data_IF_287137609185
#
_entry.id   IF_287137609185
#
_cell.length_a   1.000
_cell.length_b   1.000
_cell.length_c   1.000
_cell.angle_alpha   90.00
_cell.angle_beta   90.00
_cell.angle_gamma   90.00
#
_symmetry.space_group_name_H-M   'P 1'
#
loop_
_entity.id
_entity.type
_entity.pdbx_description
1 polymer ?
#
# COMPACT_ATOMS: atom_id res chain seq x y z
N UNK A 1 -0.93 2.00 -17.81
CA UNK A 1 -1.13 0.60 -17.10
C UNK A 1 -2.70 0.11 -16.49
N UNK A 2 -3.18 -0.74 -16.88
CA UNK A 2 -4.61 -0.98 -16.58
C UNK A 2 -4.37 -1.73 -15.16
N UNK A 3 -4.87 -1.45 -13.92
CA UNK A 3 -4.85 -1.43 -13.11
C UNK A 3 -6.17 -2.51 -12.73
N UNK A 4 -6.48 -3.53 -12.53
CA UNK A 4 -7.56 -4.57 -12.30
C UNK A 4 -8.15 -4.32 -11.16
N UNK A 5 -8.79 -4.52 -10.80
CA UNK A 5 -10.07 -4.19 -9.50
C UNK A 5 -10.44 -6.19 -9.50
N UNK A 6 -9.61 -6.83 -8.69
CA UNK A 6 -9.57 -8.59 -8.84
C UNK A 6 -10.86 -8.64 -7.28
N UNK A 7 -12.12 -8.87 -7.61
CA UNK A 7 -13.44 -8.85 -7.09
C UNK A 7 -12.83 -10.17 -6.30
N UNK A 8 -12.68 -10.43 -5.64
CA UNK A 8 -12.60 -11.88 -4.60
C UNK A 8 -13.98 -12.49 -4.72
N UNK A 9 -13.81 -13.45 -5.02
CA UNK A 9 -15.18 -14.08 -4.60
C UNK A 9 -15.10 -15.36 -3.48
N UNK A 10 -14.85 -15.23 -2.54
CA UNK A 10 -14.66 -15.87 -1.17
C UNK A 10 -15.96 -15.89 0.05
N UNK A 11 -17.00 -15.69 0.04
CA UNK A 11 -17.97 -15.57 1.19
C UNK A 11 -18.80 -16.71 0.93
N UNK A 12 -18.73 -17.62 2.48
CA UNK A 12 -19.50 -19.27 2.16
C UNK A 12 -20.76 -18.94 1.38
N UNK A 13 -20.70 -20.26 1.23
CA UNK A 13 -22.06 -20.84 0.26
C UNK A 13 -23.66 -19.95 0.41
N UNK A 14 -23.64 -19.05 1.62
CA UNK A 14 -25.11 -18.79 1.38
C UNK A 14 -24.82 -17.10 0.94
N UNK A 15 -23.95 -16.63 0.34
CA UNK A 15 -24.19 -15.37 -0.29
C UNK A 15 -23.07 -14.98 -1.88
N UNK A 16 -23.28 -16.31 -3.00
CA UNK A 16 -22.89 -16.15 -4.09
C UNK A 16 -23.61 -15.13 -4.84
N UNK A 17 -23.44 -14.58 -5.57
CA UNK A 17 -23.99 -13.76 -6.89
C UNK A 17 -23.12 -14.00 -8.02
N UNK A 18 -23.37 -14.53 -9.10
CA UNK A 18 -22.85 -13.83 -10.76
C UNK A 18 -22.66 -12.29 -10.84
N UNK A 19 -21.51 -12.03 -11.12
CA UNK A 19 -21.31 -10.20 -11.56
C UNK A 19 -21.02 -10.59 -13.13
N UNK A 20 -21.64 -9.66 -13.87
CA UNK A 20 -21.14 -9.23 -15.34
C UNK A 20 -20.19 -8.42 -15.35
N UNK A 21 -19.07 -8.33 -15.44
CA UNK A 21 -17.88 -7.51 -16.12
C UNK A 21 -17.89 -7.47 -16.91
N UNK A 22 -17.77 -5.98 -17.44
CA UNK A 22 -16.94 -5.49 -19.12
C UNK A 22 -15.76 -4.66 -18.65
N UNK A 23 -14.48 -5.42 -19.24
CA UNK A 23 -13.69 -4.32 -19.47
C UNK A 23 -13.32 -3.85 -20.70
N UNK A 24 -13.12 -2.72 -20.26
CA UNK A 24 -12.53 -1.38 -21.43
C UNK A 24 -11.53 -1.51 -21.22
N UNK A 25 -10.21 -0.86 -22.57
CA UNK A 25 -9.25 -0.50 -22.60
C UNK A 25 -9.26 0.57 -23.69
N UNK A 26 -8.66 1.63 -23.64
CA UNK A 26 -8.89 2.66 -24.11
C UNK A 26 -7.68 3.27 -24.50
N UNK A 27 -7.21 3.40 -25.96
CA UNK A 27 -5.79 3.94 -26.05
C UNK A 27 -5.87 5.11 -26.90
N UNK A 28 -4.65 5.80 -26.38
CA UNK A 28 -4.50 7.18 -27.61
C UNK A 28 -3.66 7.73 -27.83
N UNK A 29 -3.00 8.28 -28.79
CA UNK A 29 -1.94 8.84 -28.91
C UNK A 29 -2.05 10.53 -28.62
N UNK A 30 -1.19 10.52 -27.68
CA UNK A 30 -1.20 12.01 -27.33
C UNK A 30 0.20 12.62 -27.02
N UNK A 31 0.26 13.91 -27.34
CA UNK A 31 1.57 14.96 -27.62
C UNK A 31 2.09 15.27 -26.05
N UNK A 32 1.26 14.81 -25.07
CA UNK A 32 1.65 14.83 -23.82
C UNK A 32 3.38 13.83 -23.35
N UNK A 33 4.43 14.48 -23.26
CA UNK A 33 5.19 14.22 -22.97
C UNK A 33 5.09 12.94 -21.52
N UNK A 34 4.69 12.03 -21.07
CA UNK A 34 4.44 11.04 -19.94
C UNK A 34 6.07 10.68 -19.59
N UNK A 35 6.83 11.82 -18.50
CA UNK A 35 7.38 11.50 -17.56
C UNK A 35 8.89 12.24 -17.81
N UNK A 36 9.32 11.98 -16.87
CA UNK A 36 10.77 12.62 -17.18
C UNK A 36 12.03 11.93 -17.99
N UNK A 37 11.31 10.55 -18.59
CA UNK A 37 11.89 9.56 -19.42
C UNK A 37 11.11 8.56 -19.96
N UNK A 38 11.54 7.92 -21.00
CA UNK A 38 10.30 7.23 -22.14
C UNK A 38 10.10 5.79 -21.15
N UNK A 39 8.85 5.69 -21.49
CA UNK A 39 8.29 4.32 -20.85
C UNK A 39 9.69 3.48 -21.32
N UNK A 40 9.50 2.08 -20.10
CA UNK A 40 9.85 0.84 -20.34
C UNK A 40 9.76 -0.26 -21.58
N UNK A 41 11.02 -0.41 -21.89
CA UNK A 41 11.29 -0.90 -23.72
C UNK A 41 10.64 -2.51 -23.30
N UNK A 42 10.65 -3.28 -21.97
CA UNK A 42 10.21 -4.65 -21.66
C UNK A 42 9.36 -4.32 -20.19
N UNK A 43 8.50 -5.33 -20.06
CA UNK A 43 7.82 -5.50 -18.55
C UNK A 43 7.30 -6.89 -18.65
N UNK A 44 8.50 -7.65 -17.54
CA UNK A 44 9.02 -9.28 -17.27
C UNK A 44 7.58 -9.10 -16.14
N UNK A 45 6.68 -9.92 -16.04
CA UNK A 45 5.45 -10.37 -15.30
C UNK A 45 6.49 -11.31 -13.88
N UNK A 46 6.03 -10.78 -12.49
CA UNK A 46 6.89 -11.82 -11.63
C UNK A 46 5.51 -12.45 -10.79
N UNK A 47 5.07 -13.50 -11.44
CA UNK A 47 3.46 -13.81 -11.30
C UNK A 47 3.71 -15.61 -11.39
N UNK A 48 2.68 -15.78 -10.76
CA UNK A 48 2.41 -17.54 -11.14
C UNK A 48 2.03 -18.22 -12.51
N UNK A 49 1.94 -16.88 -13.24
CA UNK A 49 1.86 -16.78 -14.73
C UNK A 49 0.89 -18.50 -15.07
N UNK A 50 -0.11 -18.26 -14.47
CA UNK A 50 -1.60 -19.30 -15.08
C UNK A 50 -2.15 -18.18 -15.56
N UNK A 51 -1.84 -17.49 -16.37
CA UNK A 51 -3.07 -16.66 -17.59
C UNK A 51 -3.47 -17.70 -18.58
N UNK A 52 -2.33 -18.80 -19.29
CA UNK A 52 -3.03 -20.31 -19.86
C UNK A 52 -4.10 -21.37 -19.46
N UNK A 53 -4.27 -20.93 -18.22
CA UNK A 53 -5.16 -22.02 -17.23
C UNK A 53 -6.26 -20.87 -17.33
N UNK A 54 -6.79 -19.68 -17.75
CA UNK A 54 -8.06 -18.72 -17.44
C UNK A 54 -8.04 -18.51 -16.09
N UNK A 55 -7.09 -18.40 -14.93
CA UNK A 55 -6.97 -18.31 -13.94
C UNK A 55 -6.25 -17.20 -13.32
N UNK A 56 -6.52 -16.58 -12.49
CA UNK A 56 -5.64 -15.14 -11.73
C UNK A 56 -3.99 -15.88 -11.28
N UNK A 57 -2.97 -14.73 -11.69
CA UNK A 57 -1.79 -14.48 -11.50
C UNK A 57 -1.13 -14.46 -10.24
N UNK A 58 -1.75 -13.72 -10.04
CA UNK A 58 -1.38 -13.55 -8.44
C UNK A 58 -1.72 -14.69 -7.11
N UNK A 59 -0.37 -15.01 -6.60
CA UNK A 59 -0.05 -15.59 -5.47
C UNK A 59 -1.39 -15.26 -4.36
N UNK A 60 -1.58 -16.33 -3.62
CA UNK A 60 -1.87 -16.14 -2.18
C UNK A 60 -1.11 -16.79 -1.22
N UNK A 61 -0.17 -16.04 -0.33
CA UNK A 61 0.32 -16.46 0.47
C UNK A 61 0.08 -16.42 1.90
N UNK A 62 0.15 -17.31 3.08
CA UNK A 62 1.11 -18.43 2.58
C UNK A 62 1.09 -19.93 2.07
N UNK A 63 -0.33 -19.91 1.19
CA UNK A 63 -0.90 -21.36 0.84
C UNK A 63 0.35 -21.83 -0.79
N UNK A 64 0.98 -20.71 -1.14
CA UNK A 64 2.01 -21.04 -2.55
C UNK A 64 2.64 -20.23 -1.89
N UNK A 65 4.02 -20.08 -2.14
CA UNK A 65 5.01 -19.21 -2.20
C UNK A 65 5.09 -18.13 -3.42
N UNK A 66 5.18 -17.42 -3.29
CA UNK A 66 5.43 -16.10 -4.20
C UNK A 66 6.68 -16.27 -4.54
N UNK A 67 7.44 -17.48 -5.93
CA UNK A 67 8.36 -17.56 -6.37
C UNK A 67 8.29 -17.69 -8.27
N UNK A 68 9.01 -17.38 -8.46
CA UNK A 68 9.51 -17.00 -10.34
C UNK A 68 10.60 -16.92 -10.41
N UNK A 69 10.93 -17.33 -11.79
CA UNK A 69 12.29 -17.49 -11.75
C UNK A 69 12.41 -17.18 -13.59
N UNK A 70 13.14 -16.23 -13.81
CA UNK A 70 13.39 -15.41 -15.05
C UNK A 70 14.42 -15.29 -15.14
N UNK A 71 14.57 -14.99 -16.85
CA UNK A 71 15.74 -14.45 -17.29
C UNK A 71 15.46 -14.06 -18.41
N UNK A 72 16.97 -12.60 -17.79
CA UNK A 72 17.05 -11.12 -17.97
C UNK A 72 17.64 -11.21 -19.52
N UNK A 73 17.72 -10.08 -20.47
CA UNK A 73 17.84 -9.29 -21.58
C UNK A 73 19.66 -8.97 -21.18
N UNK A 74 20.23 -9.65 -21.76
CA UNK A 74 21.58 -9.12 -21.33
C UNK A 74 21.61 -7.99 -21.86
N UNK A 75 21.33 -6.64 -22.00
CA UNK A 75 21.49 -5.59 -22.85
C UNK A 75 20.60 -4.28 -21.76
N UNK A 76 20.01 -5.12 -20.30
CA UNK A 76 19.30 -3.49 -19.26
C UNK A 76 20.02 -2.78 -19.28
N UNK A 77 19.65 -1.95 -19.18
CA UNK A 77 20.65 -0.49 -18.76
C UNK A 77 20.30 0.18 -17.21
N UNK A 78 18.52 -0.19 -17.25
CA UNK A 78 17.55 0.09 -15.83
C UNK A 78 17.08 -0.81 -15.94
N UNK A 79 16.02 -1.17 -14.48
CA UNK A 79 15.43 -1.98 -13.77
C UNK A 79 14.60 -1.43 -12.65
N UNK A 80 13.19 -1.55 -12.88
CA UNK A 80 12.24 -1.06 -11.51
C UNK A 80 11.30 -2.07 -11.52
N UNK A 81 11.34 -2.89 -10.26
CA UNK A 81 10.51 -4.14 -9.70
C UNK A 81 9.43 -3.42 -9.04
N UNK A 82 8.63 -3.69 -9.72
CA UNK A 82 6.82 -3.15 -9.01
C UNK A 82 6.21 -4.14 -7.85
N UNK A 83 6.01 -4.18 -6.90
CA UNK A 83 5.19 -5.08 -5.68
C UNK A 83 3.15 -4.57 -5.83
N UNK A 84 2.84 -5.54 -6.00
CA UNK A 84 1.57 -5.48 -5.59
C UNK A 84 1.28 -6.77 -4.44
N UNK A 85 0.90 -5.87 -2.88
CA UNK A 85 0.38 -6.96 -2.05
C UNK A 85 -0.65 -6.38 -1.09
N UNK A 86 -1.51 -7.11 -0.86
CA UNK A 86 -2.56 -6.65 -0.21
C UNK A 86 -3.03 -7.89 0.67
N UNK A 87 -3.11 -7.56 1.93
CA UNK A 87 -3.89 -8.63 3.16
C UNK A 87 -5.27 -8.81 2.75
N UNK A 88 -5.41 -10.24 3.01
CA UNK A 88 -7.10 -10.52 2.87
C UNK A 88 -7.60 -11.43 3.80
N UNK A 89 -9.04 -11.47 4.25
CA UNK A 89 -9.42 -12.37 5.19
C UNK A 89 -8.81 -11.67 6.67
N UNK A 90 -8.62 -12.48 7.87
CA UNK A 90 -7.66 -11.58 8.56
C UNK A 90 -6.79 -10.84 8.76
N UNK A 91 -5.77 -10.86 7.33
CA UNK A 91 -5.49 -9.95 7.09
C UNK A 91 -5.35 -8.88 6.67
N UNK A 92 -6.86 -8.48 6.31
CA UNK A 92 -7.82 -6.66 6.13
C UNK A 92 -7.38 -6.27 7.40
N UNK A 93 -7.27 -6.48 8.26
CA UNK A 93 -6.90 -5.71 9.90
C UNK A 93 -5.52 -5.86 9.86
N UNK A 94 -4.53 -6.08 9.75
CA UNK A 94 -3.36 -6.66 9.94
C UNK A 94 -2.55 -5.46 10.99
N UNK A 95 -2.91 -4.75 10.75
CA UNK A 95 -2.84 -3.19 11.47
C UNK A 95 -3.17 -3.04 12.73
N UNK A 96 -4.45 -3.83 12.72
CA UNK A 96 -4.72 -4.06 14.32
C UNK A 96 -4.61 -5.68 15.07
N UNK A 97 -3.45 -6.10 14.59
CA UNK A 97 -3.12 -6.81 15.27
C UNK A 97 -2.44 -7.16 16.85
N UNK A 98 -2.48 -8.21 17.73
CA UNK A 98 -1.91 -8.92 18.70
C UNK A 98 -0.55 -8.97 18.58
N UNK A 99 0.18 -9.22 19.54
CA UNK A 99 1.40 -9.63 19.70
C UNK A 99 0.94 -11.11 19.61
N UNK A 100 2.21 -11.78 19.54
CA UNK A 100 1.87 -13.36 19.16
C UNK A 100 1.64 -14.21 20.73
N UNK A 101 2.87 -13.77 21.61
CA UNK A 101 1.97 -13.96 23.08
C UNK A 101 1.03 -13.60 23.93
N UNK A 102 -0.15 -12.31 23.25
CA UNK A 102 -1.07 -11.78 23.50
C UNK A 102 -2.56 -12.50 23.03
N UNK A 103 -2.54 -13.48 21.70
CA UNK A 103 -3.11 -13.63 20.80
C UNK A 103 -4.77 -14.62 21.47
N UNK A 104 -4.06 -14.69 23.11
CA UNK A 104 -5.33 -16.01 24.00
C UNK A 104 -5.46 -14.73 24.91
N UNK A 105 -5.34 -13.43 24.69
CA UNK A 105 -5.28 -12.63 25.96
C UNK A 105 -6.85 -12.74 26.40
N UNK A 106 -7.83 -12.60 25.56
CA UNK A 106 -9.41 -12.38 25.41
C UNK A 106 -10.26 -13.89 25.27
N UNK A 107 -9.76 -14.62 25.20
CA UNK A 107 -10.08 -15.90 24.39
C UNK A 107 -11.54 -16.45 24.71
N UNK A 108 -11.52 -16.30 26.45
CA UNK A 108 -12.47 -16.53 26.99
C UNK A 108 -14.24 -15.59 26.61
N UNK A 109 -13.44 -14.42 26.21
CA UNK A 109 -15.17 -13.44 26.04
C UNK A 109 -14.79 -13.36 24.48
N UNK A 110 -14.09 -12.63 23.35
CA UNK A 110 -14.25 -12.56 21.81
C UNK A 110 -13.49 -13.43 21.08
N UNK A 111 -12.89 -15.04 21.74
CA UNK A 111 -11.92 -15.69 20.99
C UNK A 111 -10.49 -15.23 20.98
N UNK A 112 -9.50 -16.22 19.79
CA UNK A 112 -8.66 -15.78 20.01
C UNK A 112 -8.08 -14.38 18.62
N UNK A 113 -7.43 -13.50 19.35
CA UNK A 113 -6.96 -12.45 18.37
C UNK A 113 -6.23 -12.42 17.14
N UNK A 114 -6.14 -12.00 16.05
CA UNK A 114 -5.25 -11.89 15.37
C UNK A 114 -3.64 -11.68 15.64
N UNK A 115 -2.88 -12.51 15.47
CA UNK A 115 -1.81 -12.51 15.77
C UNK A 115 -0.87 -12.15 14.64
N UNK A 116 0.50 -11.94 15.36
CA UNK A 116 1.89 -11.34 14.10
C UNK A 116 1.73 -9.74 14.24
N UNK A 117 1.63 -9.40 15.46
CA UNK A 117 1.85 -7.96 15.75
C UNK A 117 0.89 -7.03 14.51
N UNK A 118 0.84 -5.55 15.23
CA UNK A 118 0.48 -4.51 14.13
C UNK A 118 1.31 -4.16 13.26
N UNK A 119 2.28 -4.77 12.49
CA UNK A 119 2.86 -4.32 11.70
C UNK A 119 3.65 -5.44 10.11
N UNK A 120 3.80 -5.28 9.14
CA UNK A 120 4.10 -5.69 8.39
C UNK A 120 5.23 -5.30 7.12
N UNK A 121 5.81 -6.32 6.58
CA UNK A 121 7.06 -5.92 5.70
C UNK A 121 6.75 -6.81 4.43
N UNK A 122 6.85 -6.31 3.16
CA UNK A 122 6.55 -7.21 2.02
C UNK A 122 7.95 -6.92 1.57
N UNK A 123 8.54 -8.26 1.30
CA UNK A 123 10.05 -8.27 0.81
C UNK A 123 10.36 -9.01 -0.50
N UNK A 124 10.71 -8.49 -1.24
CA UNK A 124 11.54 -8.46 -2.39
C UNK A 124 12.61 -9.37 -2.83
N UNK A 125 13.42 -10.04 -2.77
CA UNK A 125 14.19 -10.85 -3.19
C UNK A 125 14.77 -11.25 -3.98
N UNK A 126 15.84 -11.37 -4.62
CA UNK A 126 17.06 -11.91 -5.97
C UNK A 126 17.65 -12.51 -5.74
N UNK A 127 17.52 -14.37 -5.93
CA UNK A 127 18.30 -14.64 -5.85
C UNK A 127 19.09 -15.38 -4.03
N UNK A 128 17.52 -15.48 -3.60
CA UNK A 128 17.33 -15.18 -1.87
C UNK A 128 18.11 -13.95 -1.06
N UNK A 129 18.58 -12.85 -1.86
CA UNK A 129 19.52 -11.90 -0.95
C UNK A 129 18.09 -10.75 -0.93
N UNK A 130 17.97 -10.01 -0.36
CA UNK A 130 16.82 -8.97 -0.34
C UNK A 130 17.45 -7.89 -1.32
N UNK A 131 16.62 -7.51 -1.62
CA UNK A 131 16.34 -6.44 -2.87
C UNK A 131 16.05 -5.06 -2.03
N UNK A 132 15.02 -5.32 -1.64
CA UNK A 132 14.58 -4.13 -0.97
C UNK A 132 13.04 -4.53 -0.18
N UNK A 133 12.08 -3.46 0.23
CA UNK A 133 11.24 -3.66 0.59
C UNK A 133 9.82 -2.76 0.55
N UNK A 134 8.55 -2.95 1.19
CA UNK A 134 7.90 -2.39 1.16
C UNK A 134 6.58 -2.41 2.45
N UNK A 135 6.61 -1.44 3.34
CA UNK A 135 5.40 -1.32 4.46
C UNK A 135 4.24 -0.59 3.83
N UNK A 136 3.49 -1.20 3.87
CA UNK A 136 2.08 -1.84 3.08
C UNK A 136 1.17 -0.26 3.66
N UNK A 137 0.13 0.47 2.77
CA UNK A 137 -0.56 1.10 3.32
C UNK A 137 -1.95 0.30 3.90
N UNK A 138 -2.15 1.17 4.91
CA UNK A 138 -3.26 -0.07 5.59
C UNK A 138 -4.89 0.28 4.68
N UNK A 139 -5.06 -0.26 4.06
CA UNK A 139 -5.91 -0.21 3.05
C UNK A 139 -7.44 -0.71 4.19
N UNK A 140 -8.29 0.52 3.99
CA UNK A 140 -9.23 -0.37 4.48
C UNK A 140 -10.54 -0.57 3.52
N UNK A 141 -11.33 -1.91 3.13
CA UNK A 141 -12.37 -2.39 2.17
C UNK A 141 -13.73 -1.64 2.97
N UNK A 142 -14.48 -1.51 2.00
CA UNK A 142 -16.35 -1.58 2.05
C UNK A 142 -17.03 -2.07 3.03
N UNK A 143 -16.15 -3.24 3.97
CA UNK A 143 -17.11 -3.68 4.92
C UNK A 143 -15.96 -3.63 6.07
N UNK A 144 -14.88 -2.55 6.68
CA UNK A 144 -14.06 -3.01 7.39
C UNK A 144 -14.41 -1.64 7.94
N UNK A 145 -14.14 -2.17 9.60
CA UNK A 145 -14.06 -1.22 11.00
C UNK A 145 -15.52 -1.06 11.02
N UNK A 146 -16.33 -0.36 10.31
CA UNK A 146 -17.89 -0.09 10.59
C UNK A 146 -18.52 0.19 8.87
N UNK A 147 -19.12 -0.85 8.79
CA UNK A 147 -19.81 -0.77 6.92
C UNK A 147 -20.39 0.71 6.64
N UNK A 148 -20.62 1.48 7.80
CA UNK A 148 -20.85 2.55 7.10
C UNK A 148 -20.16 4.09 7.24
N UNK A 149 -19.09 3.52 7.34
CA UNK A 149 -17.91 4.67 6.77
C UNK A 149 -17.72 4.57 5.12
N UNK A 150 -18.14 3.47 4.58
CA UNK A 150 -17.46 3.29 3.51
C UNK A 150 -18.72 3.76 2.24
N UNK A 151 -19.65 3.99 2.58
CA UNK A 151 -21.32 4.77 2.02
C UNK A 151 -21.21 6.36 1.92
N UNK A 152 -21.37 6.88 0.91
CA UNK A 152 -21.00 6.80 -0.81
C UNK A 152 -19.53 6.69 -0.61
N UNK A 153 -18.76 7.10 0.27
CA UNK A 153 -16.96 7.32 0.24
C UNK A 153 -16.77 6.57 0.55
N UNK A 154 -15.71 5.50 -0.60
CA UNK A 154 -15.13 4.48 0.18
C UNK A 154 -13.92 4.65 0.31
N UNK A 155 -13.21 3.65 1.04
CA UNK A 155 -11.78 3.72 1.86
C UNK A 155 -10.71 4.31 0.60
N UNK A 156 -9.97 4.71 1.15
CA UNK A 156 -8.30 5.52 0.49
C UNK A 156 -8.18 3.85 -0.70
N UNK A 157 -7.31 4.01 -1.37
CA UNK A 157 -7.07 3.33 -2.85
C UNK A 157 -7.88 2.40 -2.42
N UNK A 158 -8.99 1.59 -1.80
CA UNK A 158 -10.24 0.83 -2.20
C UNK A 158 -10.46 0.02 -3.34
N UNK A 159 -10.82 0.33 -4.57
CA UNK A 159 -10.35 0.75 -5.50
C UNK A 159 -9.51 0.88 -6.90
N UNK A 160 -8.25 1.50 -6.54
CA UNK A 160 -7.27 1.23 -6.87
C UNK A 160 -5.88 1.31 -6.23
N UNK A 161 -5.58 -0.20 -5.69
CA UNK A 161 -4.41 -0.80 -5.16
C UNK A 161 -3.40 -0.09 -5.72
N UNK A 162 -2.54 1.02 -4.86
CA UNK A 162 -1.26 0.91 -5.13
C UNK A 162 -0.20 0.12 -5.31
N UNK A 163 0.74 -0.21 -5.86
CA UNK A 163 1.94 -0.37 -5.97
C UNK A 163 3.13 0.10 -5.72
N UNK A 164 3.91 -0.85 -4.98
CA UNK A 164 5.18 0.03 -4.23
C UNK A 164 6.41 -0.27 -5.82
N UNK A 165 7.54 0.82 -5.68
CA UNK A 165 8.50 0.60 -6.66
C UNK A 165 10.22 0.37 -6.00
N UNK A 166 10.93 -0.87 -6.04
CA UNK A 166 12.06 -1.25 -5.84
C UNK A 166 12.76 -0.57 -6.83
N UNK A 167 13.77 0.10 -7.08
CA UNK A 167 14.81 0.40 -8.22
C UNK A 167 15.60 -0.90 -7.99
N UNK A 168 16.48 -1.79 -8.89
CA UNK A 168 16.95 -3.36 -9.02
C UNK A 168 17.76 -2.89 -10.09
N UNK A 169 18.50 -1.49 -10.64
CA UNK A 169 19.71 -1.24 -11.18
C UNK A 169 20.85 -2.07 -10.71
N UNK A 170 21.15 -1.25 -9.43
CA UNK A 170 22.00 -1.95 -8.79
C UNK A 170 22.35 -2.94 -9.34
N UNK A 171 21.62 -4.23 -9.42
CA UNK A 171 21.49 -5.73 -9.20
C UNK A 171 21.66 -5.60 -11.12
N UNK A 172 21.88 -5.05 -11.95
CA UNK A 172 21.74 -5.56 -13.56
C UNK A 172 23.29 -5.88 -13.54
N UNK A 173 24.62 -5.97 -13.16
CA UNK A 173 25.47 -6.67 -13.70
C UNK A 173 25.43 -8.41 -13.39
N UNK A 174 24.82 -8.52 -12.17
CA UNK A 174 24.63 -9.86 -11.98
C UNK A 174 22.48 -10.96 -12.57
N UNK A 175 22.28 -9.93 -13.03
CA UNK A 175 20.85 -9.98 -13.60
C UNK A 175 21.37 -10.44 -15.25
N UNK A 176 21.95 -9.64 -15.36
CA UNK A 176 22.43 -9.98 -17.33
C UNK A 176 23.56 -10.95 -17.67
N UNK A 177 23.72 -11.37 -16.85
CA UNK A 177 24.47 -12.85 -17.35
C UNK A 177 24.12 -13.54 -18.34
N UNK A 178 22.80 -13.95 -18.76
CA UNK A 178 22.38 -14.44 -19.30
C UNK A 178 21.61 -15.85 -18.88
N UNK A 179 22.05 -16.23 -17.51
CA UNK A 179 21.44 -17.09 -17.13
C UNK A 179 19.86 -16.55 -16.14
N UNK A 180 19.14 -18.00 -15.34
CA UNK A 180 18.29 -17.49 -15.30
C UNK A 180 18.20 -17.43 -13.36
N UNK A 181 17.16 -16.16 -13.26
CA UNK A 181 17.39 -15.71 -11.83
C UNK A 181 15.83 -15.90 -10.94
N UNK A 182 15.96 -16.33 -9.88
CA UNK A 182 14.59 -16.63 -8.77
C UNK A 182 14.60 -15.21 -7.92
N UNK A 183 13.38 -14.69 -8.65
CA UNK A 183 12.43 -13.47 -7.36
C UNK A 183 11.16 -14.49 -6.47
N UNK A 184 11.55 -13.82 -5.44
CA UNK A 184 11.17 -14.06 -4.57
C UNK A 184 10.44 -12.91 -3.68
N UNK A 185 8.99 -13.02 -3.20
CA UNK A 185 8.16 -12.08 -2.75
C UNK A 185 8.02 -12.97 -1.35
N UNK A 186 8.43 -12.18 -0.05
CA UNK A 186 7.37 -12.86 1.81
C UNK A 186 6.83 -11.61 2.17
N UNK A 187 5.65 -11.99 2.81
CA UNK A 187 5.31 -10.83 3.92
C UNK A 187 5.51 -12.01 5.03
N UNK A 188 6.43 -10.36 5.88
CA UNK A 188 6.76 -10.86 7.11
C UNK A 188 6.03 -10.02 8.43
N UNK A 189 5.70 -10.36 9.43
CA UNK A 189 5.21 -9.48 10.76
C UNK A 189 6.02 -9.57 11.81
N UNK A 190 6.04 -9.58 13.08
CA UNK A 190 6.77 -9.60 13.93
C UNK A 190 5.88 -10.92 15.14
N UNK A 191 7.44 -12.27 15.52
CA UNK A 191 6.94 -12.56 16.61
C UNK A 191 7.49 -12.43 17.70
N UNK A 192 6.88 -12.68 19.07
CA UNK A 192 7.47 -12.15 20.21
C UNK A 192 8.01 -13.51 21.32
N UNK A 193 8.97 -13.77 21.92
CA UNK A 193 8.86 -14.62 22.66
C UNK A 193 9.63 -14.10 24.04
N UNK A 194 8.86 -13.88 25.18
CA UNK A 194 9.06 -13.29 26.14
C UNK A 194 9.14 -11.60 25.58
N UNK A 195 10.43 -11.50 26.07
CA UNK A 195 11.01 -9.98 25.63
C UNK A 195 11.98 -9.55 24.57
N UNK A 196 11.77 -10.85 23.93
CA UNK A 196 12.66 -10.93 22.25
C UNK A 196 11.53 -10.98 21.25
N UNK A 197 11.60 -9.73 20.52
CA UNK A 197 11.27 -10.10 18.96
C UNK A 197 12.07 -10.05 18.04
N UNK A 198 11.12 -10.64 16.73
CA UNK A 198 11.87 -11.28 15.51
C UNK A 198 10.98 -11.54 14.59
N UNK A 199 11.89 -10.73 13.66
CA UNK A 199 11.17 -11.18 11.85
C UNK A 199 10.25 -12.83 12.14
N UNK A 200 9.18 -12.81 11.54
CA UNK A 200 8.34 -13.95 11.72
C UNK A 200 7.98 -13.75 9.89
N UNK A 201 7.78 -15.06 9.00
CA UNK A 201 7.42 -15.15 8.10
C UNK A 201 5.73 -16.24 7.70
N UNK A 202 4.99 -15.94 9.23
CA UNK A 202 3.82 -16.24 9.75
C UNK A 202 3.01 -15.03 9.38
N UNK A 203 2.00 -15.26 8.83
CA UNK A 203 0.63 -14.51 8.24
C UNK A 203 -0.36 -15.17 8.74
N UNK A 204 -1.59 -14.38 9.48
CA UNK A 204 -3.05 -15.05 9.29
C UNK A 204 -3.55 -15.58 7.82
N UNK A 205 -4.85 -15.24 7.42
CA UNK A 205 -5.72 -15.85 6.29
C UNK A 205 -4.47 -16.25 5.03
N UNK A 206 -4.66 -14.64 4.22
CA UNK A 206 -4.17 -14.67 3.25
C UNK A 206 -3.23 -13.57 2.58
N UNK A 207 -2.05 -13.12 1.96
CA UNK A 207 -1.94 -12.07 1.09
C UNK A 207 -2.29 -12.51 -0.32
N UNK A 208 -2.66 -11.26 -1.38
CA UNK A 208 -2.71 -11.28 -2.59
C UNK A 208 -1.62 -10.23 -3.23
N UNK A 209 -0.53 -11.46 -3.81
CA UNK A 209 0.55 -10.37 -4.19
C UNK A 209 0.80 -11.04 -5.62
N UNK A 210 1.38 -9.79 -6.27
CA UNK A 210 2.18 -9.93 -7.99
C UNK A 210 3.41 -9.25 -7.81
N UNK A 211 4.42 -9.31 -8.54
CA UNK A 211 5.46 -8.24 -9.46
C UNK A 211 5.63 -7.78 -10.74
N UNK A 212 6.10 -6.84 -11.17
CA UNK A 212 6.91 -6.96 -12.58
C UNK A 212 7.67 -6.28 -12.57
N UNK A 213 8.53 -6.59 -13.12
CA UNK A 213 10.26 -5.72 -13.57
C UNK A 213 9.94 -5.04 -14.98
N UNK A 214 9.93 -3.75 -14.68
CA UNK A 214 10.16 -2.87 -15.72
C UNK A 214 11.32 -2.38 -16.27
N UNK A 215 11.90 -2.44 -17.31
CA UNK A 215 13.51 -2.72 -18.11
C UNK A 215 13.57 -1.76 -19.87
N UNK A 216 15.04 -1.03 -19.03
CA UNK A 216 15.30 -0.12 -20.03
C UNK A 216 16.00 -1.27 -20.85
N UNK A 217 16.19 -0.94 -22.57
CA UNK A 217 17.30 -1.62 -22.86
C UNK A 217 18.20 -0.96 -23.91
N UNK A 218 19.21 -1.14 -23.71
CA UNK A 218 20.33 -0.47 -24.89
C UNK A 218 20.51 -1.35 -26.28
N UNK A 219 20.75 -0.36 -27.37
CA UNK A 219 20.98 -1.73 -28.19
C UNK A 219 21.49 -3.14 -28.60
N UNK A 220 20.14 -3.55 -29.10
CA UNK A 220 20.69 -4.94 -29.38
C UNK A 220 22.44 -5.49 -29.77
N UNK A 221 22.52 -6.98 -28.71
CA UNK A 221 23.86 -7.23 -29.41
C UNK A 221 24.58 -6.98 -27.81
N UNK A 222 24.37 -5.73 -27.17
CA UNK A 222 25.52 -5.11 -26.32
C UNK A 222 25.23 -6.45 -24.56
N UNK A 223 25.86 -5.82 -24.26
CA UNK A 223 25.99 -6.70 -22.82
C UNK A 223 26.29 -5.70 -21.67
N UNK A 224 25.39 -5.66 -20.66
CA UNK A 224 25.64 -5.07 -19.39
C UNK A 224 26.46 -5.81 -18.46
N UNK A 225 27.44 -5.25 -18.01
CA UNK A 225 28.71 -6.18 -16.72
C UNK A 225 28.68 -5.16 -16.03
N UNK A 226 29.86 -5.23 -15.39
CA UNK A 226 29.72 -4.76 -13.92
C UNK A 226 30.27 -5.40 -12.43
N UNK A 227 30.21 -5.20 -11.65
CA UNK A 227 30.36 -5.96 -10.56
C UNK A 227 29.35 -6.31 -9.23
N UNK A 228 29.35 -7.57 -8.91
CA UNK A 228 28.12 -7.75 -8.00
C UNK A 228 27.84 -6.90 -7.36
N UNK A 229 25.96 -6.28 -6.56
CA UNK A 229 26.47 -5.00 -5.95
C UNK A 229 26.28 -5.53 -4.42
N UNK A 230 27.29 -4.39 -3.44
CA UNK A 230 27.48 -3.97 -2.32
C UNK A 230 25.94 -4.39 -1.50
N UNK A 231 25.63 -5.03 -0.63
CA UNK A 231 23.87 -5.05 -0.12
C UNK A 231 24.67 -4.69 1.61
N UNK A 232 24.16 -3.94 1.75
CA UNK A 232 23.77 -3.39 3.30
C UNK A 232 22.92 -3.15 3.53
N UNK A 233 21.98 -4.35 4.20
CA UNK A 233 20.93 -4.62 5.03
C UNK A 233 21.11 -4.73 5.94
N UNK A 234 20.29 -4.29 7.36
CA UNK A 234 20.10 -5.06 8.47
C UNK A 234 18.71 -5.49 8.75
N UNK A 235 18.55 -6.29 9.77
CA UNK A 235 17.31 -6.60 10.38
C UNK A 235 16.73 -5.22 10.97
N UNK A 236 15.29 -5.65 11.20
CA UNK A 236 13.99 -4.33 11.52
C UNK A 236 15.15 -4.42 12.95
N UNK A 237 15.10 -2.95 13.34
CA UNK A 237 15.29 -2.29 14.86
C UNK A 237 13.88 -2.44 15.19
N UNK A 238 13.79 -3.25 16.09
CA UNK A 238 12.38 -3.50 17.12
C UNK A 238 12.68 -2.94 18.97
N UNK A 239 11.61 -1.95 18.89
CA UNK A 239 11.60 -1.88 20.57
C UNK A 239 9.73 -1.63 20.48
N UNK A 240 9.80 -2.50 21.54
CA UNK A 240 8.46 -3.28 22.50
C UNK A 240 8.38 -2.62 23.51
N UNK A 241 7.56 -1.64 23.74
CA UNK A 241 7.65 -0.76 25.25
C UNK A 241 5.53 -1.10 25.79
N UNK A 242 6.01 -0.65 26.79
CA UNK A 242 4.25 -0.15 27.58
C UNK A 242 3.33 -1.44 27.49
N UNK A 243 4.23 -2.46 27.75
CA UNK A 243 3.90 -3.67 26.98
C UNK A 243 2.59 -3.99 28.52
N UNK A 244 1.38 -3.76 28.57
CA UNK A 244 0.53 -3.99 30.19
C UNK A 244 -0.86 -4.71 29.91
N UNK A 245 -0.53 -6.14 30.55
CA UNK A 245 -1.81 -6.35 30.66
C UNK A 245 -2.74 -6.40 31.96
N UNK A 246 -3.88 -5.80 32.10
CA UNK A 246 -4.48 -5.57 33.40
C UNK A 246 -5.98 -6.81 33.31
N UNK A 247 -5.69 -7.04 35.18
CA UNK A 247 -6.25 -8.03 35.28
C UNK A 247 -7.57 -7.10 36.08
N UNK A 248 -8.58 -7.71 36.43
CA UNK A 248 -10.08 -7.23 37.40
C UNK A 248 -10.04 -8.09 38.36
N UNK A 249 -10.58 -7.99 39.33
CA UNK A 249 -10.61 -8.38 40.86
C UNK A 249 -10.81 -9.93 40.85
N UNK A 250 -11.27 -10.30 39.74
CA UNK A 250 -11.56 -12.29 39.47
C UNK A 250 -10.58 -12.48 38.27
N UNK A 251 -9.55 -12.02 38.63
CA UNK A 251 -8.29 -12.39 37.94
C UNK A 251 -8.91 -12.49 36.04
N UNK A 252 -9.85 -11.91 35.46
CA UNK A 252 -10.14 -11.75 33.95
C UNK A 252 -9.31 -11.25 33.81
N UNK A 253 -8.66 -11.30 32.33
CA UNK A 253 -7.98 -9.96 31.92
C UNK A 253 -8.96 -9.07 31.26
N UNK A 254 -9.10 -8.01 31.70
CA UNK A 254 -10.11 -6.55 31.45
C UNK A 254 -9.56 -5.68 30.03
N UNK A 255 -8.17 -5.50 29.85
CA UNK A 255 -7.17 -4.44 29.33
C UNK A 255 -5.85 -5.02 28.92
N UNK A 256 -5.60 -4.74 27.82
CA UNK A 256 -4.10 -4.95 26.84
C UNK A 256 -3.77 -4.06 26.55
N UNK A 257 -2.23 -3.10 26.89
CA UNK A 257 -1.79 -2.27 25.98
C UNK A 257 -0.20 -2.41 25.88
N UNK A 258 0.17 -1.80 24.57
CA UNK A 258 1.49 -1.72 23.93
C UNK A 258 1.89 -1.07 23.20
N UNK A 259 3.13 -0.79 23.12
CA UNK A 259 3.48 0.51 21.60
C UNK A 259 4.99 -0.37 21.38
N UNK A 260 4.64 -0.05 19.65
CA UNK A 260 5.58 -0.86 18.91
C UNK A 260 6.14 -0.04 18.30
N UNK A 261 7.23 -0.19 18.11
CA UNK A 261 8.49 1.36 16.95
C UNK A 261 9.36 0.50 16.09
N UNK A 262 9.27 0.15 14.62
CA UNK A 262 10.13 -0.31 14.00
C UNK A 262 10.69 0.62 13.07
N UNK A 263 12.24 0.19 12.62
CA UNK A 263 12.91 1.30 11.84
C UNK A 263 13.90 0.27 11.14
N UNK A 264 14.23 0.60 9.80
CA UNK A 264 15.11 -0.21 8.74
C UNK A 264 15.23 0.57 8.32
N UNK A 265 16.32 0.33 7.74
CA UNK A 265 17.36 0.64 6.71
C UNK A 265 17.87 0.00 5.91
N UNK A 266 18.35 0.28 4.24
CA UNK A 266 18.63 -0.66 3.33
C UNK A 266 19.69 0.26 2.71
N UNK A 267 20.28 -0.10 2.18
CA UNK A 267 21.55 0.71 0.85
C UNK A 267 21.62 -0.86 -0.32
N UNK A 268 21.74 -0.55 -1.61
CA UNK A 268 22.40 -1.14 -2.38
C UNK A 268 22.95 -0.33 -2.96
N UNK A 269 24.55 -0.81 -3.76
CA UNK A 269 25.41 -0.14 -4.52
C UNK A 269 25.40 -1.00 -5.23
N UNK A 270 25.63 -0.29 -6.95
CA UNK A 270 25.81 -1.42 -7.85
C UNK A 270 26.97 -0.53 -8.62
N UNK A 271 27.68 -1.31 -9.54
CA UNK A 271 28.74 -0.46 -10.33
C UNK A 271 28.24 -1.15 -12.02
N UNK A 272 27.63 -0.27 -12.71
CA UNK A 272 26.99 -0.89 -13.87
C UNK A 272 27.50 -0.41 -14.68
N UNK A 273 27.87 -1.52 -15.97
CA UNK A 273 28.80 -0.81 -17.24
C UNK A 273 27.84 -1.35 -17.95
N UNK A 274 27.27 -0.36 -18.72
CA UNK A 274 26.18 -0.35 -19.64
C UNK A 274 26.87 0.17 -21.02
N UNK A 275 26.16 0.11 -22.26
CA UNK A 275 26.52 0.37 -23.79
C UNK A 275 26.45 1.95 -23.52
N UNK A 276 25.70 2.89 -22.69
CA UNK A 276 25.83 4.40 -22.14
C UNK A 276 27.06 4.83 -20.94
N UNK A 277 27.94 3.44 -20.90
CA UNK A 277 29.13 4.04 -19.90
C UNK A 277 28.48 3.45 -18.47
N UNK A 278 29.34 3.91 -17.51
CA UNK A 278 29.48 3.09 -16.14
C UNK A 278 28.95 4.28 -15.64
N UNK A 279 27.73 3.54 -14.46
CA UNK A 279 26.68 3.90 -13.88
C UNK A 279 27.12 3.84 -12.35
N UNK A 280 27.04 4.59 -11.49
CA UNK A 280 27.10 3.42 -9.72
C UNK A 280 25.74 3.50 -9.11
N UNK A 281 24.68 2.97 -9.82
CA UNK A 281 23.58 3.31 -8.98
C UNK A 281 23.37 3.41 -7.47
N UNK A 282 22.51 3.83 -6.98
CA UNK A 282 22.32 3.53 -5.14
C UNK A 282 21.10 3.48 -5.02
N UNK A 283 20.53 2.46 -4.65
CA UNK A 283 19.15 2.02 -4.11
C UNK A 283 19.15 2.40 -2.52
N UNK A 284 18.02 2.92 -2.04
CA UNK A 284 18.14 3.14 -0.46
C UNK A 284 17.03 3.78 0.17
N UNK A 285 16.27 3.03 0.99
CA UNK A 285 15.50 2.83 1.65
C UNK A 285 15.20 3.20 3.06
N UNK A 286 14.68 4.08 3.96
CA UNK A 286 14.63 4.50 5.27
C UNK A 286 12.98 4.50 5.54
N UNK A 287 13.10 3.57 6.42
CA UNK A 287 11.40 3.15 7.02
C UNK A 287 11.65 3.61 8.56
N UNK A 288 10.68 3.74 9.06
CA UNK A 288 9.91 4.21 10.31
C UNK A 288 8.23 3.63 10.84
N UNK A 289 8.34 3.50 11.45
CA UNK A 289 6.60 3.08 12.12
C UNK A 289 6.91 3.25 13.58
N UNK A 290 5.42 3.72 14.16
CA UNK A 290 5.38 3.69 15.44
C UNK A 290 3.57 3.52 15.55
N UNK A 291 3.22 2.61 16.65
CA UNK A 291 1.77 2.30 17.13
C UNK A 291 1.53 2.17 18.34
N UNK A 292 1.01 3.05 18.67
CA UNK A 292 0.11 2.76 20.43
C UNK A 292 -1.42 2.14 20.23
N UNK A 293 -0.54 1.12 20.65
CA UNK A 293 -2.47 -0.50 21.19
C UNK A 293 -3.18 -0.62 22.39
N UNK A 294 -4.12 0.18 22.30
CA UNK A 294 -4.85 -0.48 23.53
C UNK A 294 -6.54 -1.44 22.94
N UNK A 295 -5.89 -2.82 24.03
CA UNK A 295 -7.49 -3.20 23.66
C UNK A 295 -8.17 -3.61 25.15
N UNK A 296 -9.66 -2.88 25.21
CA UNK A 296 -10.04 -2.38 26.47
C UNK A 296 -11.71 -3.97 26.38
N UNK A 297 -12.35 -3.16 27.85
CA UNK A 297 -13.58 -3.69 27.65
C UNK A 297 -13.71 -5.61 27.24
N UNK A 298 -12.68 -5.81 28.15
CA UNK A 298 -12.25 -7.89 27.98
C UNK A 298 -12.02 -8.12 26.24
N UNK A 299 -11.29 -6.97 25.65
CA UNK A 299 -11.16 -7.69 24.15
C UNK A 299 -12.52 -6.82 23.32
N UNK A 300 -12.97 -6.50 23.74
CA UNK A 300 -14.45 -5.59 22.91
C UNK A 300 -14.30 -4.38 22.23
N UNK A 301 -13.16 -3.58 22.91
CA UNK A 301 -12.72 -2.02 22.66
C UNK A 301 -10.93 -2.16 21.75
N UNK A 302 -11.34 -1.53 20.72
CA UNK A 302 -9.53 -1.66 20.08
C UNK A 302 -9.15 -0.29 20.00
N UNK A 303 -8.10 0.20 19.86
CA UNK A 303 -7.53 1.62 20.19
C UNK A 303 -6.44 1.04 19.08
N UNK A 304 -6.01 1.80 18.07
CA UNK A 304 -4.99 1.57 16.90
C UNK A 304 -4.57 3.00 16.72
N UNK A 305 -3.35 4.00 17.11
CA UNK A 305 -2.99 5.14 16.37
C UNK A 305 -1.51 5.19 16.17
N UNK A 306 -1.86 4.48 14.45
CA UNK A 306 0.02 4.31 14.22
C UNK A 306 0.05 5.08 13.03
N UNK A 307 1.44 5.01 12.57
CA UNK A 307 2.08 6.14 11.70
C UNK A 307 3.22 5.44 10.48
N UNK A 308 3.32 4.96 9.23
CA UNK A 308 4.43 4.44 8.60
C UNK A 308 4.82 5.24 7.72
N UNK A 309 6.39 5.96 8.05
CA UNK A 309 6.84 6.91 7.23
C UNK A 309 8.15 6.03 6.29
N UNK A 310 8.27 6.49 5.29
CA UNK A 310 9.28 6.00 4.31
C UNK A 310 10.11 7.27 3.69
N UNK A 311 11.51 7.18 2.97
CA UNK A 311 11.99 7.92 2.34
C UNK A 311 12.60 6.67 0.82
N UNK A 312 12.35 6.32 -0.03
CA UNK A 312 12.91 5.34 -0.84
C UNK A 312 13.78 6.29 -1.87
N UNK A 313 15.14 6.24 -2.03
CA UNK A 313 15.79 6.65 -3.22
C UNK A 313 16.63 6.18 -3.88
N UNK A 314 16.56 6.50 -5.16
CA UNK A 314 17.90 6.17 -6.46
C UNK A 314 18.66 7.30 -6.55
N UNK A 315 19.90 7.17 -6.56
CA UNK A 315 21.07 7.95 -6.87
C UNK A 315 22.09 7.32 -7.86
N UNK A 316 22.75 7.77 -8.52
CA UNK A 316 23.86 7.46 -9.16
C UNK A 316 23.64 7.09 -10.26
N UNK A 317 22.48 6.99 -10.50
CA UNK A 317 22.07 6.69 -11.99
C UNK A 317 20.37 7.50 -12.18
N UNK A 318 20.06 7.94 -12.94
CA UNK A 318 18.90 9.33 -13.13
C UNK A 318 19.10 9.75 -11.51
N UNK A 319 17.70 10.03 -11.61
CA UNK A 319 17.41 10.91 -9.94
C UNK A 319 15.89 10.02 -10.12
N UNK A 320 15.24 9.66 -8.80
CA UNK A 320 14.15 9.27 -8.30
C UNK A 320 14.20 8.87 -6.79
N UNK A 321 12.93 9.58 -6.23
CA UNK A 321 12.61 9.61 -4.35
C UNK A 321 11.31 10.06 -4.29
N UNK A 322 10.82 8.45 -3.74
CA UNK A 322 9.87 8.77 -3.20
C UNK A 322 9.39 9.13 -1.81
N UNK A 323 8.51 9.95 -1.21
CA UNK A 323 8.56 9.92 0.44
C UNK A 323 6.99 10.08 0.76
N UNK A 324 6.71 9.28 1.55
CA UNK A 324 5.34 8.84 2.25
C UNK A 324 4.96 8.62 3.26
N UNK A 325 3.78 8.97 4.11
CA UNK A 325 3.52 9.14 5.56
C UNK A 325 1.66 8.62 5.43
N UNK A 326 1.68 7.40 5.87
CA UNK A 326 0.56 6.73 6.33
C UNK A 326 -0.31 6.40 7.77
N UNK A 327 -0.68 7.78 8.00
CA UNK A 327 -1.09 7.91 9.21
C UNK A 327 -2.59 7.09 9.50
N UNK A 328 -2.96 6.64 10.53
CA UNK A 328 -4.02 5.69 10.93
C UNK A 328 -4.61 5.23 12.55
N UNK A 329 -5.35 6.03 12.89
CA UNK A 329 -5.96 6.04 14.04
C UNK A 329 -7.61 5.36 13.85
N UNK A 330 -7.70 4.56 14.56
CA UNK A 330 -8.62 3.99 14.62
C UNK A 330 -9.26 3.56 15.67
N UNK A 331 -10.57 3.95 16.67
CA UNK A 331 -11.00 3.94 17.91
C UNK A 331 -12.10 2.86 17.81
N UNK A 332 -12.32 1.95 17.61
CA UNK A 332 -13.36 0.62 17.72
C UNK A 332 -13.74 0.18 19.03
N UNK A 333 -15.62 -0.30 18.86
CA UNK A 333 -15.85 -0.71 19.73
C UNK A 333 -16.87 -2.05 19.22
N UNK A 334 -16.75 -2.96 19.99
CA UNK A 334 -17.68 -4.13 19.22
C UNK A 334 -18.29 -5.13 20.41
N UNK A 335 -19.64 -4.92 20.35
CA UNK A 335 -20.61 -5.31 20.83
C UNK A 335 -20.93 -6.68 20.41
N UNK A 336 -21.44 -7.76 21.46
CA UNK A 336 -22.01 -9.07 20.69
C UNK A 336 -22.55 -9.49 21.85
N UNK A 337 -24.20 -9.56 22.22
CA UNK A 337 -24.77 -10.23 22.65
C UNK A 337 -24.92 -11.51 23.03
N UNK A 338 -25.60 -12.16 23.79
CA UNK A 338 -25.40 -13.76 23.56
C UNK A 338 -26.15 -14.08 23.26
N UNK A 339 -27.43 -13.78 22.83
CA UNK A 339 -28.43 -13.78 21.29
C UNK A 339 -27.83 -13.51 20.16
N UNK A 340 -27.36 -12.86 20.01
CA UNK A 340 -26.33 -12.63 18.86
C UNK A 340 -26.49 -11.27 18.15
N UNK A 341 -26.94 -10.47 19.14
CA UNK A 341 -27.08 -9.10 18.18
C UNK A 341 -25.73 -8.44 18.53
N UNK A 342 -25.60 -7.89 16.96
CA UNK A 342 -23.94 -6.95 16.62
C UNK A 342 -24.39 -5.74 17.17
N UNK A 343 -23.48 -4.92 17.68
CA UNK A 343 -23.34 -3.69 17.58
C UNK A 343 -22.40 -3.25 17.64
N UNK A 344 -21.64 -2.28 16.13
CA UNK A 344 -20.25 -1.52 16.15
C UNK A 344 -20.42 -0.16 16.36
N UNK A 345 -19.27 0.55 16.90
CA UNK A 345 -19.08 1.66 16.75
C UNK A 345 -17.44 2.05 16.46
N UNK A 346 -17.09 3.07 15.97
CA UNK A 346 -16.17 3.30 15.60
C UNK A 346 -15.92 5.08 15.49
N UNK A 347 -14.60 5.72 15.70
CA UNK A 347 -14.17 6.71 14.83
C UNK A 347 -13.25 6.56 13.80
N UNK A 348 -12.64 7.13 13.21
CA UNK A 348 -11.76 6.83 12.01
C UNK A 348 -10.94 8.04 11.65
N UNK A 349 -9.45 7.67 11.64
CA UNK A 349 -8.54 9.28 10.57
C UNK A 349 -8.08 8.10 9.94
N UNK A 350 -7.55 8.60 8.77
CA UNK A 350 -6.93 7.76 7.54
C UNK A 350 -5.90 8.94 6.75
N UNK A 351 -5.27 9.03 6.92
CA UNK A 351 -4.61 9.90 5.44
C UNK A 351 -2.85 9.16 4.41
N UNK A 352 -2.90 9.67 3.49
CA UNK A 352 -2.33 9.06 2.83
C UNK A 352 -1.72 10.27 2.22
N UNK A 353 0.19 9.95 3.07
CA UNK A 353 0.82 11.17 1.43
C UNK A 353 1.99 10.77 1.27
N UNK A 354 2.17 11.16 -0.09
CA UNK A 354 3.18 10.74 -1.42
C UNK A 354 3.33 11.79 -2.13
N UNK A 355 4.78 11.70 -2.24
CA UNK A 355 5.55 12.54 -2.71
C UNK A 355 6.80 12.49 -3.82
N UNK A 356 6.48 12.12 -5.09
CA UNK A 356 7.19 11.25 -5.86
C UNK A 356 7.88 12.84 -7.07
N UNK A 357 9.71 12.30 -6.82
CA UNK A 357 10.27 12.79 -7.22
C UNK A 357 11.69 12.55 -8.22
N UNK A 358 11.61 13.10 -9.38
CA UNK A 358 12.17 12.50 -10.68
C UNK A 358 11.49 11.33 -11.58
N UNK A 359 11.87 10.10 -11.93
CA UNK A 359 11.68 8.66 -12.70
C UNK A 359 11.21 7.45 -12.32
N UNK A 360 9.86 7.87 -11.64
CA UNK A 360 9.30 6.44 -11.50
C UNK A 360 8.76 5.98 -12.39
N UNK A 361 7.96 4.62 -12.62
CA UNK A 361 7.51 3.41 -13.72
C UNK A 361 5.85 4.47 -13.65
N UNK A 362 5.44 5.11 -12.88
CA UNK A 362 3.79 4.83 -12.67
C UNK A 362 3.55 6.46 -13.39
N UNK A 363 2.53 6.90 -13.61
CA UNK A 363 1.81 8.27 -14.43
C UNK A 363 2.07 9.08 -12.56
N UNK A 364 2.31 10.10 -12.47
CA UNK A 364 2.50 10.82 -11.29
C UNK A 364 1.43 12.13 -11.44
N UNK A 365 0.32 12.27 -12.32
CA UNK A 365 -0.76 13.23 -12.68
C UNK A 365 0.03 14.62 -13.27
N UNK A 366 1.47 15.06 -12.99
CA UNK A 366 1.80 15.78 -13.66
C UNK A 366 2.01 16.04 -14.81
N UNK A 367 1.48 14.95 -15.83
CA UNK A 367 1.74 15.29 -16.77
C UNK A 367 0.65 15.26 -17.97
N UNK A 368 -0.02 15.70 -17.04
CA UNK A 368 -1.54 16.45 -17.66
C UNK A 368 -1.63 18.24 -17.26
N UNK A 369 -1.08 18.18 -16.49
CA UNK A 369 -0.44 19.63 -15.78
C UNK A 369 1.28 20.48 -16.59
N UNK A 370 1.91 19.97 -16.95
CA UNK A 370 3.43 19.79 -18.18
C UNK A 370 2.65 19.65 -19.40
N UNK A 371 2.08 19.83 -19.99
CA UNK A 371 1.50 19.28 -21.35
C UNK A 371 2.19 20.60 -21.82
N UNK A 372 3.28 21.23 -22.65
CA UNK A 372 3.52 22.08 -23.64
C UNK A 372 2.01 22.47 -24.37
N UNK A 373 1.04 21.84 -25.05
CA UNK A 373 0.02 22.90 -25.57
C UNK A 373 -0.81 23.17 -24.62
N UNK A 374 -0.82 23.54 -23.47
CA UNK A 374 -2.12 24.08 -22.44
C UNK A 374 -1.63 25.15 -22.88
N UNK A 375 -2.68 26.33 -22.93
CA UNK A 375 -2.51 27.87 -22.93
C UNK A 375 -2.77 28.82 -21.77
N UNK A 376 -3.42 27.58 -20.54
CA UNK A 376 -4.18 28.27 -19.66
C UNK A 376 -2.61 28.77 -18.17
N UNK A 377 -3.32 29.76 -17.42
CA UNK A 377 -1.81 30.64 -16.40
C UNK A 377 -1.40 29.26 -15.45
N UNK A 378 -1.80 28.57 -15.18
CA UNK A 378 -0.92 27.41 -14.10
C UNK A 378 -0.55 26.19 -14.57
N UNK A 379 -0.17 25.85 -16.07
CA UNK A 379 0.37 25.12 -16.56
C UNK A 379 1.47 25.39 -17.39
N UNK A 380 2.59 26.06 -17.52
CA UNK A 380 3.41 26.44 -18.29
C UNK A 380 5.02 25.20 -18.80
N UNK A 381 4.53 24.50 -19.76
CA UNK A 381 5.22 23.09 -19.87
C UNK A 381 6.50 23.12 -19.24
N UNK A 382 6.67 22.14 -18.28
CA UNK A 382 7.93 21.68 -17.46
C UNK A 382 8.32 22.48 -16.81
N UNK A 383 7.42 22.91 -15.71
CA UNK A 383 7.29 23.41 -15.01
C UNK A 383 7.50 22.49 -13.32
N UNK A 384 7.04 21.21 -13.03
CA UNK A 384 6.57 20.45 -12.32
C UNK A 384 7.49 19.44 -12.02
N UNK A 385 8.47 19.22 -11.16
CA UNK A 385 9.56 17.89 -10.92
C UNK A 385 8.76 16.77 -9.86
N UNK A 386 8.30 17.68 -8.96
CA UNK A 386 7.51 16.89 -7.97
C UNK A 386 6.20 16.82 -7.35
N UNK A 387 5.45 15.74 -7.57
CA UNK A 387 4.59 15.24 -7.70
C UNK A 387 4.17 14.59 -6.01
N UNK A 388 2.96 15.62 -5.33
CA UNK A 388 2.48 15.25 -4.08
C UNK A 388 1.12 14.98 -4.37
N UNK A 389 0.66 14.07 -3.42
CA UNK A 389 -0.69 13.52 -3.13
C UNK A 389 -1.05 13.01 -2.14
N UNK A 390 -2.03 14.08 -1.39
CA UNK A 390 -2.62 13.91 -0.10
C UNK A 390 -4.00 14.13 0.05
N UNK A 391 -3.97 12.78 0.88
CA UNK A 391 -5.73 12.52 1.33
C UNK A 391 -5.89 12.05 2.63
N UNK A 392 -6.81 12.36 2.98
CA UNK A 392 -7.67 12.36 4.82
C UNK A 392 -8.88 11.80 4.33
N UNK A 393 -9.39 10.91 5.11
CA UNK A 393 -10.58 10.76 5.56
C UNK A 393 -10.93 10.69 6.94
N UNK A 394 -11.50 11.21 8.14
CA UNK A 394 -12.12 11.00 9.26
C UNK A 394 -14.07 10.54 9.13
N UNK A 395 -13.97 10.20 10.27
CA UNK A 395 -15.10 10.52 10.39
C UNK A 395 -15.61 9.79 11.85
N UNK A 396 -16.86 9.42 12.00
CA UNK A 396 -17.77 8.13 13.53
C UNK A 396 -19.10 7.33 12.11
N UNK A 397 -18.97 6.22 13.07
CA UNK A 397 -19.84 5.50 12.34
C UNK A 397 -20.40 4.39 12.90
N UNK A 398 -22.00 4.03 13.47
CA UNK A 398 -22.04 2.88 14.13
C UNK A 398 -23.12 1.97 12.92
N UNK A 399 -23.33 0.77 13.36
CA UNK A 399 -23.70 -0.68 12.81
C UNK A 399 -24.53 -0.94 13.86
N UNK A 400 -25.77 -1.53 13.65
CA UNK A 400 -26.30 -2.90 14.45
C UNK A 400 -27.41 -4.01 13.36
N UNK A 401 -27.18 -5.26 14.10
CA UNK A 401 -27.65 -5.94 13.55
C UNK A 401 -28.03 -7.09 13.98
N UNK A 402 -29.91 -7.30 14.63
CA UNK A 402 -30.61 -8.06 15.51
C UNK A 402 -29.34 -9.90 14.93
N UNK A 403 -29.78 -9.98 16.33
CA UNK A 403 -29.32 -12.09 16.01
C UNK A 403 -30.50 -12.69 14.71
N UNK A 404 -31.33 -12.56 14.47
CA UNK A 404 -32.16 -12.39 13.47
C UNK A 404 -31.68 -12.43 11.98
N UNK A 405 -30.76 -11.35 11.96
CA UNK A 405 -30.53 -10.93 10.79
C UNK A 405 -31.53 -10.74 9.73
N UNK A 406 -32.67 -10.13 10.02
CA UNK A 406 -33.62 -9.81 9.27
C UNK A 406 -33.66 -8.28 8.81
N UNK A 407 -33.15 -7.41 9.77
CA UNK A 407 -32.71 -6.06 9.50
C UNK A 407 -31.56 -5.56 9.91
N UNK A 408 -31.56 -4.19 9.77
CA UNK A 408 -29.87 -3.72 9.97
C UNK A 408 -29.72 -2.12 10.12
N UNK A 409 -29.78 -1.61 10.96
CA UNK A 409 -29.47 0.11 11.24
C UNK A 409 -27.74 0.50 11.03
N UNK A 410 -28.22 1.21 10.44
CA UNK A 410 -26.33 2.02 9.98
C UNK A 410 -26.51 3.64 9.82
N UNK A 411 -25.22 4.32 10.99
CA UNK A 411 -25.25 6.04 10.54
C UNK A 411 -23.73 5.57 10.82
N UNK A 412 -23.25 6.89 9.69
CA UNK A 412 -22.31 7.11 9.47
C UNK A 412 -22.02 8.64 9.26
N UNK A 413 -20.85 9.70 9.16
CA UNK A 413 -20.40 10.42 9.27
C UNK A 413 -18.93 10.56 8.24
N UNK A 414 -18.84 10.65 7.54
CA UNK A 414 -17.36 10.72 6.60
C UNK A 414 -17.13 12.37 6.13
N UNK A 415 -15.43 12.81 6.17
CA UNK A 415 -15.02 14.18 5.11
C UNK A 415 -13.80 13.32 4.76
N UNK A 416 -14.39 13.22 3.53
CA UNK A 416 -12.63 13.38 2.53
C UNK A 416 -12.22 13.98 1.95
N UNK A 417 -11.12 15.07 2.37
CA UNK A 417 -9.99 15.84 1.44
C UNK A 417 -9.04 15.22 0.49
N UNK A 418 -8.71 15.51 -0.77
CA UNK A 418 -7.89 15.15 -1.75
C UNK A 418 -7.11 16.24 -2.09
N UNK A 419 -6.23 16.73 -2.39
CA UNK A 419 -4.93 17.89 -2.38
C UNK A 419 -4.03 16.77 -3.41
N UNK A 420 -3.75 17.32 -4.86
CA UNK A 420 -2.97 17.29 -5.57
C UNK A 420 -2.05 18.60 -5.49
N UNK A 421 -0.63 18.72 -5.55
CA UNK A 421 -0.17 19.20 -5.82
C UNK A 421 1.32 19.20 -6.61
N UNK A 422 1.71 19.97 -7.16
CA UNK A 422 3.35 19.89 -7.92
C UNK A 422 4.38 21.21 -7.45
N UNK A 423 5.40 20.57 -7.29
CA UNK A 423 6.66 21.23 -6.94
C UNK A 423 7.58 21.20 -7.78
N UNK A 424 8.42 22.75 -7.87
CA UNK A 424 9.47 23.11 -9.06
C UNK A 424 10.90 22.97 -8.26
N UNK A 425 11.98 22.50 -9.27
CA UNK A 425 13.33 22.50 -8.94
C UNK A 425 13.45 24.19 -8.40
N UNK A 426 14.03 24.03 -7.18
CA UNK A 426 14.51 25.78 -6.54
C UNK A 426 13.53 26.73 -6.36
N UNK A 427 12.24 25.91 -6.60
CA UNK A 427 10.68 26.67 -6.47
C UNK A 427 9.59 26.51 -5.13
N UNK A 428 8.42 27.04 -5.30
CA UNK A 428 7.89 26.25 -4.37
C UNK A 428 7.58 24.66 -4.58
N UNK A 429 7.76 23.70 -3.32
CA UNK A 429 7.09 22.68 -3.80
C UNK A 429 5.77 21.81 -3.64
N UNK A 430 4.81 22.97 -3.41
CA UNK A 430 3.48 23.10 -2.87
C UNK A 430 2.25 23.40 -3.68
N UNK A 431 2.71 23.84 -5.01
CA UNK A 431 1.40 24.73 -5.74
C UNK A 431 0.41 23.93 -5.69
N UNK A 432 -0.57 23.89 -5.48
CA UNK A 432 -1.89 23.14 -5.30
C UNK A 432 -2.54 23.42 -7.01
N UNK A 433 -2.28 22.17 -7.65
CA UNK A 433 -2.82 21.37 -9.16
C UNK A 433 -4.57 21.10 -8.67
N UNK A 434 -4.91 20.39 -7.82
CA UNK A 434 -6.48 20.02 -7.70
C UNK A 434 -6.94 19.73 -6.25
N UNK A 435 -8.01 20.09 -6.38
CA UNK A 435 -8.46 19.63 -4.55
C UNK A 435 -9.97 19.26 -5.21
N UNK A 436 -10.47 18.14 -3.89
CA UNK A 436 -11.32 17.99 -3.62
C UNK A 436 -11.93 17.61 -2.43
N UNK A 437 -13.04 18.40 -1.94
CA UNK A 437 -13.83 17.74 -0.68
C UNK A 437 -15.13 17.77 -0.45
N UNK A 438 -14.76 16.06 0.08
CA UNK A 438 -16.36 15.53 0.26
C UNK A 438 -16.97 15.09 1.35
N UNK A 439 -17.94 15.59 1.43
CA UNK A 439 -18.32 15.52 3.12
C UNK A 439 -20.06 14.26 2.84
N UNK A 440 -20.49 13.30 3.70
CA UNK A 440 -21.18 12.57 3.60
C UNK A 440 -21.74 12.07 5.01
N UNK A 441 -23.12 11.79 5.19
CA UNK A 441 -24.12 11.35 6.18
C UNK A 441 -24.99 10.56 5.64
N UNK A 442 -24.38 9.38 6.38
CA UNK A 442 -25.64 8.05 6.01
C UNK A 442 -25.14 7.79 4.59
N UNK A 443 -26.25 7.81 3.75
CA UNK A 443 -26.24 7.09 2.55
C UNK A 443 -25.81 8.89 1.35
N UNK A 444 -26.02 9.70 2.08
CA UNK A 444 -25.87 11.02 1.24
C UNK A 444 -25.38 11.79 0.99
N UNK A 445 -23.98 12.45 0.02
CA UNK A 445 -23.51 13.30 0.13
C UNK A 445 -24.14 14.95 0.31
N UNK A 446 -23.51 15.58 1.15
CA UNK A 446 -23.60 16.62 1.48
C UNK A 446 -23.39 17.93 1.43
N UNK A 447 -21.59 17.30 0.78
CA UNK A 447 -20.85 18.84 -0.29
C UNK A 447 -19.81 17.90 -1.00
N UNK A 448 -19.99 18.12 -1.77
CA UNK A 448 -18.99 17.82 -3.01
C UNK A 448 -18.34 19.32 -3.43
N UNK A 449 -17.30 19.66 -3.32
CA UNK A 449 -16.20 20.83 -3.57
C UNK A 449 -15.20 20.34 -4.71
N UNK A 450 -15.12 20.66 -5.69
CA UNK A 450 -13.55 20.69 -7.01
C UNK A 450 -13.21 22.09 -6.60
N UNK A 451 -11.85 21.96 -6.86
CA UNK A 451 -10.94 23.24 -7.28
C UNK A 451 -9.92 22.21 -8.08
N UNK A 452 -10.07 22.94 -8.91
CA UNK A 452 -8.87 22.73 -10.18
C UNK A 452 -8.37 23.78 -10.86
N UNK A 453 -6.55 23.43 -11.47
CA UNK A 453 -5.94 24.85 -11.99
C UNK A 453 -6.13 25.42 -13.16
N UNK A 454 -6.86 24.59 -13.58
CA UNK A 454 -7.50 24.75 -15.25
C UNK A 454 -9.03 25.54 -15.14
N UNK A 455 -9.23 26.35 -13.77
CA UNK A 455 -10.00 27.53 -13.56
C UNK A 455 -11.53 27.22 -14.39
N UNK A 456 -11.70 25.81 -13.91
CA UNK A 456 -13.17 24.98 -14.33
C UNK A 456 -13.72 24.93 -13.17
N UNK A 457 -14.34 25.56 -12.43
CA UNK A 457 -14.88 25.30 -10.85
C UNK A 457 -16.07 24.46 -10.97
N UNK A 458 -16.26 23.08 -10.80
CA UNK A 458 -17.52 22.19 -11.30
C UNK A 458 -18.24 22.13 -9.98
N UNK A 459 -19.18 22.18 -9.45
CA UNK A 459 -19.99 21.56 -8.39
C UNK A 459 -20.78 21.19 -9.19
N UNK A 460 -20.67 19.69 -8.83
CA UNK A 460 -21.62 18.58 -9.69
C UNK A 460 -22.65 18.61 -8.05
N UNK A 461 -23.76 19.04 -9.02
CA UNK A 461 -25.29 18.97 -8.09
C UNK A 461 -25.53 18.06 -7.94
N UNK A 462 -26.20 17.21 -6.59
CA UNK A 462 -26.63 16.52 -6.10
C UNK A 462 -27.73 15.62 -7.06
N UNK A 463 -27.55 15.77 -8.04
CA UNK A 463 -28.94 15.31 -9.05
C UNK A 463 -27.98 14.53 -9.87
N UNK A 464 -26.94 14.58 -10.41
CA UNK A 464 -26.53 13.80 -10.80
C UNK A 464 -25.63 12.11 -10.47
N UNK A 465 -26.10 12.14 -9.27
CA UNK A 465 -25.35 10.92 -8.65
C UNK A 465 -27.44 10.53 -8.11
N UNK A 466 -28.07 9.70 -9.22
CA UNK A 466 -28.72 9.00 -8.79
C UNK A 466 -28.50 7.75 -9.23
#
# INVERSE_FOLDING_TARGET
MITLLLLLHALLCLYTGPFNCTLTATFFKSDVVTGLAPPADLIVPISSRNASSNTGSAWQVPEREAVSTVKFPRNANRAVFSVSANGQGTEEFWWSNVLQSDAAAFNATVGMAPAGSPWREVQVLIDDKLAGVQWPFPVIFTGGVVPSFHRPVVGLDAFDLREHEIDISPWLPVLSDGNEHTFKIKVVGLADQGDKTSVNTTVGNFWVISGKVFLWLDEEGSVTTGRPPTVDISEPDVKLTGRMLKQNSTGANESLAFNLEVTRSISVKGEVVSKKGTMNPVWSQKLSYSNQATISEFGRNGFNNFIITGTDELSGQGSYKSTYSFPLIVDQISNMTAAGDLSLSATLFQELKLEVEGVGVYPTGLEVYNNPNRTERQGKPGDYRIAKLSTFRNGTAKFNMPADMKSSSASGTIRQVLRFSGGREGGARDVELYSRQVRATNNTVLSDEEKSADSQPRVLLSEEVN
#
